data_IF_723543670418
#
_entry.id   IF_723543670418
#
_cell.length_a   1.000
_cell.length_b   1.000
_cell.length_c   1.000
_cell.angle_alpha   90.00
_cell.angle_beta   90.00
_cell.angle_gamma   90.00
#
_symmetry.space_group_name_H-M   'P 1'
#
loop_
_entity.id
_entity.type
_entity.pdbx_description
1 polymer ?
#
# COMPACT_ATOMS: atom_id res chain seq x y z
N UNK A 1 -1.73 8.16 -15.94
CA UNK A 1 -0.34 8.62 -15.35
C UNK A 1 -0.50 8.84 -13.95
N UNK A 2 0.49 9.41 -12.57
CA UNK A 2 0.14 9.11 -11.44
C UNK A 2 1.42 9.16 -11.09
N UNK A 3 1.32 10.32 -9.78
CA UNK A 3 2.58 10.70 -9.16
C UNK A 3 2.53 9.43 -7.97
N UNK A 4 3.30 8.60 -7.42
CA UNK A 4 3.39 8.26 -6.52
C UNK A 4 4.85 8.78 -5.04
N UNK A 5 4.13 9.27 -3.97
CA UNK A 5 4.39 9.45 -3.10
C UNK A 5 5.49 8.40 -2.27
N UNK A 6 6.51 8.02 -1.99
CA UNK A 6 7.22 7.74 -1.07
C UNK A 6 7.83 8.49 -0.45
N UNK A 7 7.75 8.07 0.76
CA UNK A 7 8.95 8.23 2.34
C UNK A 7 9.87 7.23 2.26
N UNK A 8 11.02 7.95 2.65
CA UNK A 8 12.35 7.30 2.41
C UNK A 8 13.19 7.59 3.54
N UNK A 9 13.29 7.16 4.67
CA UNK A 9 13.20 7.44 6.11
C UNK A 9 15.07 7.86 5.24
N UNK A 10 15.54 6.83 5.02
CA UNK A 10 17.44 6.66 4.84
C UNK A 10 17.52 6.51 3.08
N UNK A 11 18.33 7.52 2.68
CA UNK A 11 18.88 7.46 1.02
C UNK A 11 19.63 6.36 0.96
N UNK A 12 19.77 6.13 -0.50
CA UNK A 12 20.17 5.19 -1.06
C UNK A 12 21.19 5.62 -1.73
N UNK A 13 22.01 4.67 -1.98
CA UNK A 13 22.74 5.08 -2.97
C UNK A 13 22.32 5.37 -4.79
N UNK A 14 22.66 6.27 -5.78
CA UNK A 14 21.71 6.72 -6.42
C UNK A 14 21.81 5.41 -7.38
N UNK A 15 22.48 4.61 -7.50
CA UNK A 15 22.61 3.13 -8.77
C UNK A 15 21.26 2.56 -8.06
N UNK A 16 20.55 2.27 -6.75
CA UNK A 16 19.65 1.85 -6.53
C UNK A 16 18.07 2.32 -6.95
N UNK A 17 17.97 3.45 -7.56
CA UNK A 17 16.80 4.30 -7.75
C UNK A 17 16.52 4.08 -9.46
N UNK A 18 15.66 4.12 -9.54
CA UNK A 18 15.34 4.17 -11.29
C UNK A 18 14.95 5.61 -11.60
N UNK A 19 14.99 5.67 -13.50
CA UNK A 19 15.29 7.26 -13.57
C UNK A 19 13.74 7.94 -13.23
N UNK A 20 12.64 7.23 -12.66
CA UNK A 20 11.40 7.89 -12.85
C UNK A 20 11.35 8.66 -10.65
N UNK A 21 12.64 8.76 -10.79
CA UNK A 21 12.15 9.42 -9.11
C UNK A 21 12.77 11.05 -9.13
N UNK A 22 11.77 11.54 -8.35
CA UNK A 22 12.18 13.04 -8.33
C UNK A 22 12.29 13.02 -6.70
N UNK A 23 13.41 13.74 -5.80
CA UNK A 23 13.38 13.95 -4.92
C UNK A 23 13.22 14.59 -3.78
N UNK A 24 12.53 15.25 -2.82
CA UNK A 24 11.92 16.17 -2.14
C UNK A 24 12.46 15.89 -0.89
N UNK A 25 13.33 16.83 -0.64
CA UNK A 25 13.89 16.74 1.13
C UNK A 25 13.13 17.73 2.15
N UNK A 26 12.76 17.64 3.03
CA UNK A 26 12.23 18.35 3.52
C UNK A 26 13.14 18.25 4.88
N UNK A 27 13.71 19.94 5.70
CA UNK A 27 14.29 19.60 7.18
C UNK A 27 13.77 20.73 7.69
N UNK A 28 14.08 20.69 9.10
CA UNK A 28 14.34 21.98 9.99
C UNK A 28 15.63 23.18 9.57
N UNK A 29 15.56 24.29 9.91
CA UNK A 29 16.79 24.84 10.03
C UNK A 29 17.81 24.38 10.84
N UNK A 30 19.03 24.06 10.67
CA UNK A 30 19.97 24.00 11.95
C UNK A 30 19.65 22.34 11.84
N UNK A 31 18.87 21.55 11.43
CA UNK A 31 19.04 19.88 11.67
C UNK A 31 20.25 19.42 10.35
N UNK A 32 21.12 18.55 10.70
CA UNK A 32 22.04 18.04 10.05
C UNK A 32 21.54 16.78 9.07
N UNK A 33 21.51 16.81 7.78
CA UNK A 33 21.19 16.43 6.78
C UNK A 33 21.91 15.43 5.53
N UNK A 34 21.93 14.49 5.01
CA UNK A 34 22.81 13.83 4.11
C UNK A 34 22.85 14.66 3.06
N UNK A 35 23.79 15.62 3.09
CA UNK A 35 24.08 16.63 1.88
C UNK A 35 24.47 16.07 0.91
N UNK A 36 25.70 15.08 1.39
CA UNK A 36 26.70 15.18 0.27
C UNK A 36 25.84 13.51 -0.73
N UNK A 37 24.58 12.62 0.28
CA UNK A 37 23.75 11.72 -0.99
C UNK A 37 23.15 12.49 -1.36
N UNK A 38 22.40 13.72 -1.12
CA UNK A 38 21.77 14.86 -1.96
C UNK A 38 22.40 14.77 -3.08
N UNK A 39 23.56 15.57 -2.88
CA UNK A 39 24.52 16.06 -3.94
C UNK A 39 24.72 15.00 -5.09
N UNK A 40 24.95 13.51 -4.51
CA UNK A 40 25.08 12.38 -5.45
C UNK A 40 24.10 12.16 -5.96
N UNK A 41 22.83 11.70 -5.59
CA UNK A 41 21.61 12.14 -6.26
C UNK A 41 21.25 13.19 -7.27
N UNK A 42 20.97 14.24 -7.20
CA UNK A 42 21.40 15.53 -8.40
C UNK A 42 22.79 15.12 -9.61
N UNK A 43 24.06 15.27 -8.92
CA UNK A 43 24.93 14.20 -10.03
C UNK A 43 24.48 13.24 -11.12
N UNK A 44 23.92 12.28 -10.35
CA UNK A 44 23.55 11.38 -11.01
C UNK A 44 22.04 11.25 -11.92
N UNK A 45 21.90 12.65 -12.23
CA UNK A 45 20.50 13.24 -12.85
C UNK A 45 19.29 13.45 -12.64
N UNK A 46 19.00 12.84 -11.28
CA UNK A 46 17.74 12.93 -10.46
C UNK A 46 17.94 14.56 -10.26
N UNK A 47 16.08 14.62 -10.12
CA UNK A 47 15.79 16.20 -9.70
C UNK A 47 15.77 16.05 -8.10
N UNK A 48 15.96 16.90 -7.36
CA UNK A 48 16.32 16.83 -6.19
C UNK A 48 15.83 19.26 -6.01
N UNK A 49 14.49 18.89 -5.14
CA UNK A 49 14.24 19.91 -4.25
C UNK A 49 14.82 19.76 -2.66
N UNK A 50 15.31 21.03 -1.88
CA UNK A 50 15.61 20.89 -0.73
C UNK A 50 14.21 22.18 -0.31
N UNK A 51 13.61 22.20 0.75
CA UNK A 51 12.66 22.81 1.30
C UNK A 51 13.27 22.85 2.88
N UNK A 52 13.51 24.05 3.85
CA UNK A 52 13.86 24.02 4.63
C UNK A 52 12.93 24.88 5.32
N UNK A 53 12.45 24.01 6.33
CA UNK A 53 11.57 25.20 7.35
C UNK A 53 12.14 25.78 8.97
N UNK A 54 11.84 27.04 9.28
CA UNK A 54 12.49 27.79 10.32
C UNK A 54 11.53 26.93 11.85
N UNK A 55 10.75 26.52 11.86
CA UNK A 55 9.88 25.46 12.62
C UNK A 55 8.97 24.75 12.00
N UNK A 56 8.31 23.75 12.66
CA UNK A 56 7.01 22.86 12.53
C UNK A 56 5.80 24.15 12.01
N UNK A 57 5.46 25.20 12.32
CA UNK A 57 4.65 26.04 11.91
C UNK A 57 4.37 26.09 10.63
N UNK A 58 5.72 26.36 9.55
CA UNK A 58 6.00 26.55 8.38
C UNK A 58 5.32 25.25 7.75
N UNK A 59 5.61 24.32 8.20
CA UNK A 59 4.57 22.94 7.79
C UNK A 59 3.11 23.44 6.62
N UNK A 60 1.91 24.08 7.87
CA UNK A 60 0.92 24.51 7.62
C UNK A 60 1.31 25.06 6.27
N UNK A 61 2.31 25.99 6.22
CA UNK A 61 2.26 26.75 4.54
C UNK A 61 2.61 25.35 3.36
N UNK A 62 3.69 24.69 4.21
CA UNK A 62 3.95 23.80 2.97
C UNK A 62 2.52 22.72 2.51
N UNK A 63 1.89 22.69 3.41
CA UNK A 63 0.36 21.56 3.09
C UNK A 63 -0.20 22.23 1.93
N UNK A 64 -0.49 23.96 2.08
CA UNK A 64 -1.29 24.73 1.28
C UNK A 64 -0.24 24.81 -0.24
N UNK A 65 0.84 24.58 -0.29
CA UNK A 65 2.06 24.94 -1.04
C UNK A 65 1.74 23.61 -2.42
N UNK A 66 1.73 22.40 -1.53
CA UNK A 66 1.68 21.05 -1.83
C UNK A 66 -0.05 20.21 -2.63
N UNK A 67 -0.72 21.59 -2.31
CA UNK A 67 -2.50 21.37 -2.64
C UNK A 67 -2.46 22.13 -4.08
N UNK A 68 -1.60 23.14 -4.08
CA UNK A 68 -1.47 24.11 -5.28
C UNK A 68 -0.74 22.80 -6.28
N UNK A 69 0.03 22.53 -5.86
CA UNK A 69 1.55 21.79 -6.37
C UNK A 69 0.73 20.77 -6.90
N UNK A 70 -0.43 19.72 -6.22
CA UNK A 70 -1.20 18.58 -7.23
C UNK A 70 -1.94 19.04 -8.06
N UNK A 71 -2.77 20.73 -7.89
CA UNK A 71 -3.59 20.98 -8.64
C UNK A 71 -3.31 21.22 -10.11
N UNK A 72 -2.05 21.75 -10.06
CA UNK A 72 -0.95 22.60 -11.30
C UNK A 72 -0.54 20.68 -12.11
N UNK A 73 -0.37 20.00 -11.37
CA UNK A 73 0.38 18.98 -11.86
C UNK A 73 -1.21 18.10 -12.33
N UNK A 74 -1.72 17.98 -11.76
CA UNK A 74 -3.38 17.40 -12.27
C UNK A 74 -3.57 18.10 -13.62
N UNK A 75 -3.58 19.54 -13.73
CA UNK A 75 -3.92 20.14 -14.64
C UNK A 75 -2.89 19.31 -16.11
N UNK A 76 -1.95 19.37 -15.47
CA UNK A 76 -1.07 19.19 -16.74
C UNK A 76 -0.89 17.91 -16.95
N UNK A 77 -1.49 16.79 -16.31
CA UNK A 77 -1.60 15.77 -16.44
C UNK A 77 -2.87 15.12 -17.15
N UNK A 78 -4.23 16.11 -17.16
CA UNK A 78 -5.45 16.16 -17.67
C UNK A 78 -6.13 15.07 -16.58
N UNK A 79 -6.07 15.15 -15.10
CA UNK A 79 -6.97 14.71 -14.11
C UNK A 79 -7.60 16.04 -13.88
N UNK A 80 -8.70 15.49 -12.97
CA UNK A 80 -9.46 15.89 -11.66
C UNK A 80 -8.95 15.90 -10.71
N UNK A 81 -8.27 16.58 -10.06
CA UNK A 81 -7.62 16.60 -8.50
C UNK A 81 -8.84 16.15 -7.45
N UNK A 82 -9.83 16.61 -7.81
CA UNK A 82 -11.04 17.05 -6.56
C UNK A 82 -12.32 15.87 -6.64
N UNK A 83 -12.17 14.93 -8.22
CA UNK A 83 -12.61 13.97 -8.22
C UNK A 83 -12.48 12.44 -7.40
N UNK A 84 -12.84 11.28 -7.14
CA UNK A 84 -12.40 10.39 -6.36
C UNK A 84 -12.86 8.74 -6.67
N UNK A 85 -13.96 8.82 -8.16
CA UNK A 85 -14.35 7.61 -8.21
C UNK A 85 -14.12 6.45 -7.98
N UNK A 86 -13.08 5.95 -8.09
CA UNK A 86 -12.17 4.63 -7.49
C UNK A 86 -12.25 4.13 -6.18
N UNK A 87 -12.39 5.43 -5.27
CA UNK A 87 -12.13 5.01 -3.90
C UNK A 87 -14.15 4.39 -3.16
N UNK A 88 -15.05 5.34 -3.99
CA UNK A 88 -16.07 4.69 -4.10
C UNK A 88 -16.41 3.15 -4.07
N UNK A 89 -15.82 3.11 -5.16
CA UNK A 89 -15.93 1.52 -5.67
C UNK A 89 -15.84 0.64 -4.69
N UNK A 90 -14.59 0.89 -3.94
CA UNK A 90 -14.09 -0.62 -2.69
C UNK A 90 -15.18 -0.22 -1.58
N UNK A 91 -15.68 0.88 -1.57
CA UNK A 91 -16.90 1.68 -0.51
C UNK A 91 -17.95 0.64 -0.89
N UNK A 92 -18.39 0.65 -1.92
CA UNK A 92 -19.80 0.11 -2.38
C UNK A 92 -19.91 -1.40 -2.47
N UNK A 93 -18.18 -2.12 -2.69
CA UNK A 93 -18.50 -3.45 -2.21
C UNK A 93 -18.05 -4.04 -1.03
N UNK A 94 -17.68 -3.00 -0.34
CA UNK A 94 -17.56 -3.53 1.04
C UNK A 94 -19.10 -3.58 1.65
N UNK A 95 -19.83 -2.32 1.44
CA UNK A 95 -21.36 -2.63 1.81
C UNK A 95 -22.61 -3.37 1.64
N UNK A 96 -22.20 -3.96 0.34
CA UNK A 96 -22.85 -5.12 -0.34
C UNK A 96 -22.20 -6.79 0.54
N UNK A 97 -21.21 -6.86 0.46
CA UNK A 97 -20.39 -7.95 1.54
C UNK A 97 -20.85 -7.60 3.19
N UNK A 98 -21.19 -6.83 3.47
CA UNK A 98 -21.88 -6.56 5.18
C UNK A 98 -23.19 -6.69 5.26
N UNK A 99 -23.82 -6.23 3.90
CA UNK A 99 -25.25 -6.57 3.71
C UNK A 99 -25.47 -7.95 3.58
N UNK A 100 -24.29 -8.43 2.59
CA UNK A 100 -24.60 -10.36 2.68
C UNK A 100 -24.24 -10.85 4.17
N UNK A 101 -23.28 -10.34 4.49
CA UNK A 101 -23.12 -10.79 5.96
C UNK A 101 -24.40 -10.87 7.11
N UNK A 102 -25.47 -9.61 6.83
CA UNK A 102 -26.32 -9.06 7.87
C UNK A 102 -27.20 -10.49 7.89
N UNK A 103 -27.94 -11.03 6.18
CA UNK A 103 -28.69 -12.38 5.87
C UNK A 103 -27.80 -13.32 6.08
N UNK A 104 -27.06 -13.69 6.11
CA UNK A 104 -26.34 -14.98 5.36
C UNK A 104 -25.36 -15.51 6.71
N UNK A 105 -25.15 -14.27 7.77
CA UNK A 105 -24.06 -14.66 8.94
C UNK A 105 -22.50 -15.05 8.34
N UNK A 106 -22.40 -14.79 7.26
CA UNK A 106 -21.21 -14.79 6.28
C UNK A 106 -20.81 -14.37 5.25
N UNK A 107 -19.42 -14.00 5.50
CA UNK A 107 -18.79 -13.09 4.27
C UNK A 107 -18.37 -14.19 3.09
N UNK A 108 -18.71 -13.80 1.91
CA UNK A 108 -18.12 -14.39 0.49
C UNK A 108 -16.97 -15.23 0.85
N UNK A 109 -17.03 -16.48 0.68
CA UNK A 109 -15.70 -16.93 0.68
C UNK A 109 -15.27 -17.10 -0.40
N UNK A 110 -13.71 -16.91 -0.21
CA UNK A 110 -12.34 -16.91 -1.78
C UNK A 110 -12.23 -17.84 -1.50
N UNK A 111 -11.59 -18.83 -3.30
CA UNK A 111 -11.22 -19.82 -3.25
C UNK A 111 -9.81 -19.50 -2.84
N UNK A 112 -8.92 -20.15 -2.19
CA UNK A 112 -7.49 -20.35 -1.64
C UNK A 112 -6.76 -20.43 -3.20
N UNK A 113 -5.92 -19.74 -3.72
CA UNK A 113 -4.70 -20.86 -4.42
C UNK A 113 -3.94 -21.66 -3.94
N UNK A 114 -3.40 -21.57 -2.31
CA UNK A 114 -3.00 -22.49 -2.07
C UNK A 114 -2.70 -22.10 -0.50
N UNK A 115 -2.51 -23.37 0.22
CA UNK A 115 -2.20 -23.14 1.89
C UNK A 115 -1.14 -23.93 2.24
N UNK A 116 -0.13 -23.11 2.59
CA UNK A 116 1.31 -23.64 2.58
C UNK A 116 2.00 -22.90 4.26
N UNK A 117 2.68 -23.69 5.44
CA UNK A 117 2.51 -23.13 6.80
C UNK A 117 0.66 -22.21 7.35
N UNK A 118 1.72 -21.43 7.77
CA UNK A 118 0.27 -20.80 7.87
C UNK A 118 0.06 -19.61 7.24
N UNK A 119 0.51 -19.57 5.85
CA UNK A 119 -0.33 -18.44 4.82
C UNK A 119 -1.21 -19.67 3.81
N UNK A 120 -2.20 -18.35 3.80
CA UNK A 120 -3.26 -18.98 2.64
C UNK A 120 -3.41 -17.50 2.00
N UNK A 121 -2.45 -18.02 0.73
CA UNK A 121 -2.72 -17.59 -0.84
C UNK A 121 -3.77 -17.31 -1.63
N UNK A 122 -3.89 -16.18 -2.10
CA UNK A 122 -5.35 -16.04 -3.08
C UNK A 122 -4.53 -15.14 -4.27
N UNK A 123 -5.01 -15.42 -5.50
CA UNK A 123 -4.92 -14.51 -6.56
C UNK A 123 -5.06 -15.36 -7.94
N UNK A 124 -5.02 -14.41 -8.75
CA UNK A 124 -5.04 -14.91 -10.25
C UNK A 124 -3.65 -15.67 -10.78
N UNK A 125 -2.95 -17.03 -10.21
CA UNK A 125 -1.85 -16.84 -10.18
C UNK A 125 -1.65 -18.72 -10.31
N UNK A 126 -0.74 -19.61 -11.05
CA UNK A 126 -0.80 -21.07 -11.11
C UNK A 126 0.49 -20.84 -10.57
N UNK A 127 0.49 -21.82 -9.45
CA UNK A 127 1.48 -21.90 -8.18
C UNK A 127 1.69 -23.39 -7.58
N UNK A 128 2.82 -23.99 -7.29
CA UNK A 128 2.92 -25.13 -6.34
C UNK A 128 2.82 -24.97 -5.03
N UNK A 129 4.06 -23.54 -4.90
CA UNK A 129 4.21 -23.07 -3.53
C UNK A 129 4.26 -21.82 -3.49
N UNK A 130 4.21 -21.29 -1.93
CA UNK A 130 3.72 -19.80 -1.76
C UNK A 130 5.31 -18.95 -2.16
N UNK A 131 6.28 -19.35 -2.45
CA UNK A 131 7.42 -19.32 -3.18
C UNK A 131 7.27 -18.95 -4.84
N UNK A 132 6.66 -19.66 -5.36
CA UNK A 132 6.98 -19.77 -6.79
C UNK A 132 4.71 -18.70 -6.94
N UNK A 133 4.08 -18.64 -6.10
CA UNK A 133 3.49 -17.36 -6.51
C UNK A 133 3.77 -16.38 -5.57
N UNK A 134 4.58 -16.40 -5.11
CA UNK A 134 4.88 -14.66 -5.13
C UNK A 134 6.43 -14.32 -6.47
N UNK A 135 6.69 -15.28 -6.54
CA UNK A 135 7.57 -14.97 -8.06
C UNK A 135 6.91 -14.51 -9.35
N UNK A 136 5.87 -15.26 -9.44
CA UNK A 136 4.80 -14.58 -10.02
C UNK A 136 4.45 -14.10 -10.35
N UNK A 137 3.89 -13.55 -8.85
CA UNK A 137 3.26 -12.04 -8.77
C UNK A 137 4.97 -10.90 -9.15
N UNK A 138 5.66 -11.52 -8.45
CA UNK A 138 6.79 -10.27 -9.02
C UNK A 138 7.12 -9.99 -10.63
N UNK A 139 7.29 -11.27 -11.24
CA UNK A 139 7.35 -11.27 -12.52
C UNK A 139 6.32 -10.51 -13.30
N UNK A 140 4.76 -9.84 -12.87
CA UNK A 140 4.02 -9.24 -13.65
C UNK A 140 4.96 -7.96 -13.83
N UNK A 141 5.79 -7.58 -12.75
CA UNK A 141 6.06 -5.94 -13.00
C UNK A 141 6.90 -5.99 -14.00
N UNK A 142 6.61 -4.35 -14.39
CA UNK A 142 6.76 -3.77 -15.64
C UNK A 142 7.90 -2.61 -15.09
N UNK A 143 9.26 -2.81 -16.25
CA UNK A 143 10.05 -2.12 -15.68
C UNK A 143 10.01 -0.72 -16.53
N UNK A 144 9.33 -0.39 -17.02
CA UNK A 144 9.24 1.25 -18.10
C UNK A 144 10.36 0.90 -19.15
N UNK A 145 9.83 2.35 -19.92
CA UNK A 145 10.80 2.29 -20.68
C UNK A 145 12.45 2.85 -20.06
N UNK A 146 13.04 3.44 -20.92
CA UNK A 146 14.68 4.11 -20.65
C UNK A 146 14.40 5.87 -19.61
N UNK A 147 13.41 6.12 -19.71
CA UNK A 147 12.82 7.47 -18.94
C UNK A 147 12.45 6.84 -17.36
N UNK A 148 11.85 5.32 -17.53
CA UNK A 148 11.25 4.78 -16.30
C UNK A 148 9.60 4.89 -16.70
N UNK A 149 9.02 5.08 -17.58
CA UNK A 149 7.76 6.02 -18.06
C UNK A 149 7.02 4.50 -17.87
N UNK A 150 6.03 4.25 -17.55
CA UNK A 150 5.31 3.02 -17.11
C UNK A 150 5.95 1.75 -16.21
N UNK A 151 6.93 2.37 -15.19
CA UNK A 151 7.24 1.74 -14.86
C UNK A 151 6.72 0.99 -13.62
N UNK A 152 6.16 -0.49 -13.24
CA UNK A 152 5.25 -0.46 -12.14
C UNK A 152 6.14 0.07 -10.42
N UNK A 153 5.44 -0.12 -9.58
CA UNK A 153 5.47 -0.40 -7.82
C UNK A 153 4.52 -1.03 -7.50
N UNK A 154 5.15 -1.44 -6.06
CA UNK A 154 4.72 -2.10 -5.51
C UNK A 154 3.94 -1.62 -3.78
N UNK A 155 2.67 -2.09 -3.80
CA UNK A 155 2.39 -1.85 -2.65
C UNK A 155 2.05 -2.82 -1.78
N UNK A 156 2.36 -2.69 -0.80
CA UNK A 156 2.04 -3.86 0.87
C UNK A 156 0.48 -3.04 1.61
N UNK A 157 -0.56 -3.69 1.62
CA UNK A 157 -1.15 -3.48 1.84
C UNK A 157 -1.98 -4.41 3.40
N UNK A 158 -1.40 -3.63 4.66
CA UNK A 158 -1.58 -4.77 5.63
C UNK A 158 -2.81 -4.16 6.23
N UNK A 159 -3.69 -5.28 6.75
CA UNK A 159 -5.08 -5.55 7.30
C UNK A 159 -4.71 -6.22 8.24
N UNK A 160 -3.54 -5.31 9.38
CA UNK A 160 -3.05 -6.01 11.03
C UNK A 160 -3.59 -5.22 11.44
N UNK A 161 -2.85 -5.71 12.56
CA UNK A 161 -3.45 -4.95 13.93
C UNK A 161 -2.07 -3.92 13.96
N UNK A 162 -2.42 -2.55 14.03
CA UNK A 162 -1.03 -1.76 13.78
C UNK A 162 -0.14 -2.15 15.60
N UNK A 163 1.09 -1.82 15.47
CA UNK A 163 2.08 -2.12 16.84
C UNK A 163 3.75 -1.71 16.10
N UNK A 164 4.60 -2.03 17.16
CA UNK A 164 5.97 -1.03 17.18
C UNK A 164 6.86 -2.46 15.63
N UNK A 165 6.40 -3.73 16.44
CA UNK A 165 6.40 -4.44 16.21
C UNK A 165 6.36 -4.73 14.35
N UNK A 166 4.87 -4.62 14.06
CA UNK A 166 4.51 -4.80 12.54
C UNK A 166 5.32 -3.68 12.05
N UNK A 167 5.07 -2.53 12.03
CA UNK A 167 5.49 -1.31 11.81
C UNK A 167 7.42 -1.64 10.94
N UNK A 168 8.02 -2.10 12.47
CA UNK A 168 9.28 -2.35 11.91
C UNK A 168 9.37 -3.50 10.93
N UNK A 169 8.58 -4.97 11.08
CA UNK A 169 8.59 -5.65 9.57
C UNK A 169 8.07 -5.03 8.61
N UNK A 170 6.99 -4.10 8.30
CA UNK A 170 6.70 -3.40 7.44
C UNK A 170 8.17 -2.31 6.78
N UNK A 171 8.33 -1.27 7.57
CA UNK A 171 9.82 -0.89 7.46
C UNK A 171 10.85 -1.54 6.91
N UNK A 172 10.98 -3.07 7.36
CA UNK A 172 12.17 -4.21 6.49
C UNK A 172 11.93 -4.36 5.74
N UNK A 173 10.64 -4.94 4.98
CA UNK A 173 9.85 -5.28 3.60
C UNK A 173 9.71 -4.42 2.95
N UNK A 174 9.23 -3.38 3.06
CA UNK A 174 9.59 -2.05 2.03
C UNK A 174 10.90 -2.09 1.86
N UNK A 175 12.04 -1.57 2.12
CA UNK A 175 13.38 -1.88 2.14
C UNK A 175 13.65 -3.06 1.39
N UNK A 176 13.65 -4.36 2.05
CA UNK A 176 14.52 -5.33 1.53
C UNK A 176 13.54 -5.56 0.09
N UNK A 177 12.30 -5.28 -0.09
CA UNK A 177 11.41 -5.83 -1.59
C UNK A 177 11.99 -4.43 -2.47
N UNK A 178 11.98 -3.66 -2.10
CA UNK A 178 12.78 -2.13 -3.02
C UNK A 178 13.94 -2.80 -3.69
N UNK A 179 14.70 -3.09 -2.79
CA UNK A 179 16.44 -3.64 -3.37
C UNK A 179 16.14 -4.82 -4.14
N UNK A 180 15.69 -5.64 -3.75
CA UNK A 180 15.64 -7.36 -4.44
C UNK A 180 14.61 -6.70 -6.50
N UNK A 181 13.85 -5.79 -6.05
CA UNK A 181 13.04 -5.45 -7.40
C UNK A 181 13.68 -4.29 -7.64
N UNK A 182 14.14 -3.02 -7.42
CA UNK A 182 14.22 -1.88 -7.75
C UNK A 182 13.40 -0.85 -8.12
N UNK A 183 11.53 -1.43 -7.74
CA UNK A 183 10.64 -0.98 -7.81
C UNK A 183 10.44 0.08 -6.85
N UNK A 184 9.65 1.37 -6.84
CA UNK A 184 8.65 1.84 -5.54
C UNK A 184 8.46 0.79 -4.73
N UNK A 185 8.06 0.99 -3.55
CA UNK A 185 7.42 0.33 -2.83
C UNK A 185 7.06 0.89 -1.37
N UNK A 186 5.66 0.90 -1.43
CA UNK A 186 5.03 1.70 -0.43
C UNK A 186 4.10 0.42 0.63
N UNK A 187 4.16 1.28 1.61
CA UNK A 187 2.95 0.14 2.40
C UNK A 187 1.95 0.72 3.48
N UNK A 188 1.10 0.70 3.55
CA UNK A 188 -0.24 1.25 4.71
C UNK A 188 -0.91 0.05 5.22
N UNK A 189 -1.31 0.27 6.18
CA UNK A 189 -2.45 -0.20 6.84
C UNK A 189 -3.90 0.37 6.21
N UNK A 190 -4.31 -0.83 6.14
CA UNK A 190 -5.83 -0.62 5.58
C UNK A 190 -6.74 -0.96 6.81
N UNK A 191 -7.84 -0.38 6.91
CA UNK A 191 -8.30 0.05 5.52
C UNK A 191 -8.21 1.92 5.48
N UNK A 192 -6.79 2.65 5.91
CA UNK A 192 -6.94 3.58 6.13
C UNK A 192 -6.27 4.52 4.96
N UNK A 193 -5.53 3.51 4.50
CA UNK A 193 -5.12 3.80 2.74
C UNK A 193 -6.27 4.13 1.54
N UNK A 194 -7.19 3.40 2.19
CA UNK A 194 -8.42 3.71 1.19
C UNK A 194 -9.27 4.52 1.56
N UNK A 195 -8.78 6.07 2.30
CA UNK A 195 -8.61 7.16 2.57
C UNK A 195 -7.99 8.43 1.74
N UNK A 196 -6.96 8.22 1.10
CA UNK A 196 -5.31 8.85 0.84
C UNK A 196 -5.03 8.08 -0.83
N UNK A 197 -4.19 7.23 -0.61
CA UNK A 197 -3.85 6.50 -1.96
C UNK A 197 -4.70 5.61 -2.83
N UNK A 198 -6.26 5.35 -2.25
CA UNK A 198 -6.58 4.02 -2.97
C UNK A 198 -7.61 4.78 -4.14
N UNK A 199 -7.57 6.24 -4.33
CA UNK A 199 -7.99 6.80 -5.71
C UNK A 199 -6.61 6.26 -6.81
N UNK A 200 -5.31 6.72 -6.23
CA UNK A 200 -4.18 6.44 -7.03
C UNK A 200 -3.94 4.69 -7.50
N UNK A 201 -4.45 4.30 -6.78
CA UNK A 201 -4.03 2.25 -6.87
C UNK A 201 -5.21 1.68 -7.58
N UNK A 202 -6.15 2.17 -7.83
CA UNK A 202 -7.12 2.03 -8.57
C UNK A 202 -7.47 3.02 -10.46
N UNK A 203 -7.25 4.31 -9.97
CA UNK A 203 -7.39 5.17 -10.92
C UNK A 203 -5.94 5.47 -11.89
N UNK A 204 -4.98 4.75 -11.61
CA UNK A 204 -3.53 4.55 -12.25
C UNK A 204 -3.81 3.63 -13.39
N UNK A 205 -2.77 4.28 -14.30
CA UNK A 205 -2.51 3.60 -15.29
C UNK A 205 -1.99 1.87 -15.72
N UNK A 206 -2.49 1.63 -14.20
CA UNK A 206 -2.58 0.20 -13.97
C UNK A 206 -0.82 -0.89 -13.80
N UNK A 207 0.08 0.16 -13.69
CA UNK A 207 1.10 -0.71 -12.37
C UNK A 207 1.62 -0.73 -11.48
N UNK A 208 0.52 -1.02 -10.78
CA UNK A 208 0.45 -1.18 -9.29
C UNK A 208 0.69 -2.93 -8.71
N UNK A 209 1.42 -3.15 -8.43
CA UNK A 209 1.56 -4.66 -7.46
C UNK A 209 0.89 -4.69 -6.48
N UNK A 210 -0.30 -5.34 -5.97
CA UNK A 210 -0.77 -5.26 -4.51
C UNK A 210 -0.53 -6.68 -4.10
N UNK A 211 0.14 -6.77 -2.85
CA UNK A 211 0.37 -7.94 -1.78
C UNK A 211 -0.27 -7.32 -0.28
N UNK A 212 -1.75 -7.58 -0.81
CA UNK A 212 -2.61 -7.24 0.27
C UNK A 212 -2.66 -8.27 1.54
N UNK A 213 -2.33 -7.85 2.92
CA UNK A 213 -1.97 -8.74 4.12
C UNK A 213 -3.05 -8.98 4.85
N UNK A 214 -3.68 -10.09 5.36
CA UNK A 214 -4.77 -10.44 6.17
C UNK A 214 -3.97 -11.15 7.60
N UNK A 215 -5.04 -10.84 8.35
CA UNK A 215 -4.91 -11.49 9.67
C UNK A 215 -5.79 -12.30 9.92
N UNK A 216 -6.05 -13.83 11.48
CA UNK A 216 -7.21 -13.72 12.37
C UNK A 216 -7.24 -12.52 13.31
N UNK A 217 -8.67 -12.13 13.62
CA UNK A 217 -9.14 -11.06 14.51
C UNK A 217 -8.87 -12.45 16.27
N UNK A 218 -7.91 -12.70 17.40
CA UNK A 218 -7.95 -13.23 18.02
C UNK A 218 -9.43 -13.20 18.54
N UNK A 219 -9.35 -11.32 19.02
CA UNK A 219 -10.26 -10.88 19.76
C UNK A 219 -11.17 -9.62 18.99
N UNK A 220 -11.88 -9.91 18.70
CA UNK A 220 -13.08 -9.57 17.73
C UNK A 220 -14.32 -8.73 18.77
N UNK A 221 -14.45 -7.11 18.56
CA UNK A 221 -15.45 -6.45 19.04
C UNK A 221 -16.39 -5.88 18.45
N UNK A 222 -17.82 -6.24 19.02
CA UNK A 222 -19.11 -5.96 18.61
C UNK A 222 -19.27 -4.52 18.01
N UNK A 223 -19.65 -3.59 16.71
CA UNK A 223 -20.04 -2.78 16.75
C UNK A 223 -21.32 -2.18 17.29
N UNK A 224 -21.67 -1.64 18.26
CA UNK A 224 -23.18 -1.35 18.73
C UNK A 224 -24.44 -1.15 17.46
N UNK A 225 -25.34 -1.38 17.24
CA UNK A 225 -26.30 -0.46 16.69
C UNK A 225 -26.78 0.32 16.85
N UNK A 226 -26.64 0.63 18.39
CA UNK A 226 -27.26 1.95 18.81
C UNK A 226 -26.27 2.29 20.03
N UNK A 227 -26.10 3.72 20.21
CA UNK A 227 -25.39 4.22 21.08
C UNK A 227 -25.06 3.83 22.43
N UNK A 228 -26.18 3.22 23.37
CA UNK A 228 -25.96 2.62 24.37
C UNK A 228 -26.45 0.91 24.08
N UNK A 229 -26.24 0.72 23.28
CA UNK A 229 -26.41 -0.88 23.50
C UNK A 229 -24.67 -1.50 23.10
N UNK A 230 -24.80 -2.88 23.69
CA UNK A 230 -23.48 -3.70 23.49
C UNK A 230 -23.92 -4.39 22.84
N UNK A 231 -25.00 -4.58 21.88
CA UNK A 231 -25.74 -5.75 20.79
C UNK A 231 -25.31 -4.73 19.40
N UNK A 232 -24.68 -5.85 18.62
CA UNK A 232 -24.48 -5.29 17.04
C UNK A 232 -24.67 -6.25 16.13
N UNK A 233 -25.17 -6.17 14.84
CA UNK A 233 -25.14 -6.97 13.97
C UNK A 233 -23.89 -7.48 13.28
N UNK A 234 -22.91 -6.49 13.56
CA UNK A 234 -21.67 -6.37 12.94
C UNK A 234 -20.68 -6.43 14.02
N UNK A 235 -19.10 -7.09 13.54
CA UNK A 235 -18.17 -6.83 14.12
C UNK A 235 -16.72 -5.70 13.80
N UNK A 236 -16.14 -5.77 14.33
CA UNK A 236 -15.08 -4.84 13.64
C UNK A 236 -14.24 -5.66 12.47
N UNK A 237 -14.00 -6.74 13.00
CA UNK A 237 -13.59 -8.03 12.08
C UNK A 237 -13.92 -8.39 11.06
N UNK A 238 -15.98 -8.15 11.41
CA UNK A 238 -16.21 -8.24 9.93
C UNK A 238 -16.22 -7.19 8.82
N UNK A 239 -16.66 -5.90 9.56
CA UNK A 239 -16.09 -5.41 8.79
C UNK A 239 -14.79 -4.66 8.24
N UNK A 240 -13.48 -5.11 8.76
CA UNK A 240 -12.36 -5.13 8.39
C UNK A 240 -11.94 -5.97 7.38
N UNK A 241 -12.62 -7.04 7.57
CA UNK A 241 -12.83 -8.28 6.25
C UNK A 241 -13.33 -7.85 4.88
N UNK A 242 -14.53 -7.78 5.36
CA UNK A 242 -15.51 -7.12 3.93
C UNK A 242 -14.70 -5.87 3.06
N UNK A 243 -13.92 -5.05 3.90
CA UNK A 243 -13.28 -4.33 3.08
C UNK A 243 -11.86 -4.39 2.69
N UNK A 244 -11.10 -5.26 3.20
CA UNK A 244 -10.25 -6.30 2.57
C UNK A 244 -10.75 -6.88 1.28
N UNK A 245 -11.64 -7.19 1.41
CA UNK A 245 -12.08 -8.46 0.24
C UNK A 245 -12.54 -7.23 -1.42
N UNK A 246 -13.47 -6.03 -0.02
CA UNK A 246 -14.19 -5.52 -1.33
C UNK A 246 -12.96 -4.04 -1.76
N UNK A 247 -11.83 -4.46 -1.45
CA UNK A 247 -10.63 -3.66 -2.03
C UNK A 247 -9.96 -4.45 -3.18
N UNK A 248 -9.72 -5.56 -2.63
CA UNK A 248 -8.88 -6.63 -3.48
C UNK A 248 -9.47 -6.73 -4.78
N UNK A 249 -11.19 -6.98 -4.78
CA UNK A 249 -12.10 -7.03 -5.65
C UNK A 249 -12.14 -5.64 -6.45
N UNK A 250 -12.28 -4.83 -6.12
CA UNK A 250 -11.96 -3.74 -6.79
C UNK A 250 -10.71 -3.47 -7.50
N UNK A 251 -9.54 -3.39 -7.00
CA UNK A 251 -8.63 -3.70 -7.66
C UNK A 251 -8.41 -4.32 -8.69
N UNK A 252 -8.74 -6.08 -8.67
CA UNK A 252 -8.85 -6.75 -9.86
C UNK A 252 -9.57 -6.37 -11.03
N UNK A 253 -10.63 -6.15 -10.43
CA UNK A 253 -11.66 -4.99 -11.61
C UNK A 253 -11.20 -4.41 -12.39
N UNK A 254 -10.34 -3.77 -11.74
CA UNK A 254 -9.59 -2.15 -12.52
C UNK A 254 -8.10 -3.07 -13.03
N UNK A 255 -8.36 -4.20 -13.05
CA UNK A 255 -7.03 -5.22 -13.58
C UNK A 255 -5.99 -5.09 -13.28
N UNK A 256 -5.24 -5.02 -11.79
CA UNK A 256 -4.81 -4.99 -11.25
C UNK A 256 -3.91 -6.03 -10.54
N UNK A 257 -2.55 -6.10 -10.34
CA UNK A 257 -2.18 -7.28 -9.90
C UNK A 257 -2.08 -7.58 -8.24
N UNK A 258 -2.92 -8.52 -7.57
CA UNK A 258 -3.47 -8.98 -7.00
C UNK A 258 -2.74 -9.78 -6.18
N UNK A 259 -1.99 -9.88 -4.91
CA UNK A 259 -1.49 -11.20 -4.51
C UNK A 259 -2.08 -10.80 -2.68
N UNK A 260 -3.40 -11.63 -2.39
CA UNK A 260 -3.52 -11.78 -1.13
C UNK A 260 -3.00 -13.27 -0.08
N UNK A 261 -2.54 -12.54 1.12
CA UNK A 261 -1.51 -13.79 1.91
C UNK A 261 -2.73 -13.26 2.96
N UNK A 262 -3.33 -14.59 4.03
CA UNK A 262 -3.98 -14.73 5.38
C UNK A 262 -3.14 -14.96 6.22
N UNK A 263 -2.69 -14.92 7.09
CA UNK A 263 -2.05 -15.13 8.08
C UNK A 263 -3.00 -15.96 8.77
N UNK A 264 -2.54 -17.48 8.79
CA UNK A 264 -3.75 -18.36 9.67
C UNK A 264 -3.40 -18.50 11.07
N UNK A 265 -2.20 -18.08 11.16
CA UNK A 265 -1.59 -18.25 12.59
C UNK A 265 -2.57 -17.22 13.77
N UNK A 266 -2.35 -17.55 14.65
CA UNK A 266 -3.05 -16.07 16.04
C UNK A 266 -1.91 -15.31 16.01
N UNK A 267 -0.69 -16.04 16.13
CA UNK A 267 0.71 -14.86 16.52
C UNK A 267 0.30 -14.33 15.02
N UNK A 268 0.00 -13.14 14.24
CA UNK A 268 0.60 -12.63 12.97
C UNK A 268 1.84 -12.05 12.82
N UNK A 269 3.01 -12.35 13.77
CA UNK A 269 4.62 -11.89 13.55
C UNK A 269 5.06 -13.48 13.47
N UNK A 270 4.42 -14.59 13.43
CA UNK A 270 4.71 -16.16 13.14
C UNK A 270 4.65 -16.21 11.32
N UNK A 271 3.63 -15.68 11.24
CA UNK A 271 3.01 -15.23 9.74
C UNK A 271 3.58 -14.91 8.84
N UNK A 272 4.32 -13.40 9.16
CA UNK A 272 4.90 -12.12 9.02
C UNK A 272 6.56 -12.82 8.58
N UNK A 273 6.99 -13.92 9.52
CA UNK A 273 8.36 -14.56 9.35
C UNK A 273 8.21 -15.32 8.14
N UNK A 274 6.96 -16.20 7.98
CA UNK A 274 7.07 -17.35 7.00
C UNK A 274 6.90 -16.11 5.78
N UNK A 275 5.95 -15.52 5.53
CA UNK A 275 6.09 -14.41 4.53
C UNK A 275 7.22 -14.20 4.01
N UNK A 276 8.43 -13.29 5.08
CA UNK A 276 9.72 -13.14 4.67
C UNK A 276 10.80 -13.72 3.99
N UNK A 277 9.99 -14.92 4.31
CA UNK A 277 10.90 -15.82 3.35
C UNK A 277 10.80 -16.35 2.32
N UNK A 278 9.41 -15.57 1.81
CA UNK A 278 9.75 -16.03 0.14
C UNK A 278 10.31 -14.32 -0.14
N UNK A 279 10.99 -14.02 -0.20
CA UNK A 279 12.01 -12.93 -0.53
C UNK A 279 13.76 -12.55 0.36
N UNK A 280 13.74 -13.96 1.21
CA UNK A 280 15.21 -13.53 1.79
C UNK A 280 15.85 -14.40 0.92
#
# INVERSE_FOLDING_TARGET
>A
MGILPVEEKILKEPQHYGPDRFFVHLALEGEDFDRPKLAALARAGHPVTCLTFKDLHETGGEFFRQEIAVAIACARLGVNPFDQPDVESAKVRAREMMAQFKQEGKLPEQKPLLKENSLVLYGDFSANSAREAFDSFLAKARQGDASGAGRSYLCIQAYLKPSARVDEWLDHAVKTLAQKTGLAVVAGYGPRFLHSTGQLHKGDAGRGLFLQITSQMPHDAVIPDRMEGREGSLTFGVLKTAQALGDAQALAEAGRTVLGVHLADRDAMRGLKHLSNLWG
#
